data_IF_733837973422
#
_entry.id   IF_733837973422
#
_cell.length_a   1.000
_cell.length_b   1.000
_cell.length_c   1.000
_cell.angle_alpha   90.00
_cell.angle_beta   90.00
_cell.angle_gamma   90.00
#
_symmetry.space_group_name_H-M   'P 1'
#
loop_
_entity.id
_entity.type
_entity.pdbx_description
1 polymer ?
#
# COMPACT_ATOMS: atom_id res chain seq x y z
N UNK A 1 -0.21 22.11 -7.06
CA UNK A 1 1.57 22.11 -7.13
C UNK A 1 1.67 22.76 -5.30
N UNK A 2 2.34 21.76 -4.70
CA UNK A 2 2.65 22.99 -3.36
C UNK A 2 4.45 23.91 -4.17
N UNK A 3 4.41 24.73 -3.47
CA UNK A 3 5.00 25.69 -3.75
C UNK A 3 6.52 25.15 -2.73
N UNK A 4 6.33 24.91 -2.08
CA UNK A 4 6.84 24.31 -1.03
C UNK A 4 8.43 22.97 -1.84
N UNK A 5 7.54 22.16 -2.54
CA UNK A 5 8.16 21.25 -3.14
C UNK A 5 9.65 21.68 -3.99
N UNK A 6 9.38 23.22 -4.53
CA UNK A 6 10.94 23.21 -5.19
C UNK A 6 11.99 23.84 -4.17
N UNK A 7 11.49 24.30 -3.08
CA UNK A 7 12.36 23.82 -1.79
C UNK A 7 13.21 23.12 -1.59
N UNK A 8 12.44 21.93 -1.60
CA UNK A 8 13.54 20.31 -1.07
C UNK A 8 14.36 20.44 -2.17
N UNK A 9 14.52 21.09 -3.21
CA UNK A 9 15.77 20.85 -3.86
C UNK A 9 17.54 21.57 -3.39
N UNK A 10 17.09 22.43 -2.47
CA UNK A 10 17.47 23.39 -1.92
C UNK A 10 18.75 22.77 -0.21
N UNK A 11 17.72 21.81 0.10
CA UNK A 11 18.06 21.14 1.87
C UNK A 11 19.24 20.10 1.20
N UNK A 12 20.32 20.26 1.61
CA UNK A 12 21.59 19.14 1.82
C UNK A 12 21.44 17.82 2.46
N UNK A 13 20.49 17.86 3.56
CA UNK A 13 20.38 16.27 4.43
C UNK A 13 18.53 16.58 4.72
N UNK A 14 18.29 15.72 5.18
CA UNK A 14 16.96 15.11 5.81
C UNK A 14 16.64 16.39 6.88
N UNK A 15 17.28 16.27 7.75
CA UNK A 15 17.34 16.95 8.70
C UNK A 15 16.87 18.68 8.22
N UNK A 16 17.66 18.99 7.36
CA UNK A 16 17.50 20.55 6.61
C UNK A 16 16.03 20.87 5.98
N UNK A 17 16.02 19.70 4.90
CA UNK A 17 14.35 19.42 4.75
C UNK A 17 13.29 19.59 5.64
N UNK A 18 13.59 18.44 6.55
CA UNK A 18 12.29 19.09 7.44
C UNK A 18 12.07 20.01 8.12
N UNK A 19 13.24 20.71 8.90
CA UNK A 19 12.98 22.00 9.46
C UNK A 19 12.36 23.14 8.49
N UNK A 20 12.99 23.31 7.22
CA UNK A 20 12.98 24.31 6.12
C UNK A 20 11.33 23.78 5.33
N UNK A 21 10.83 23.00 5.13
CA UNK A 21 10.02 22.89 4.29
C UNK A 21 8.56 21.79 5.16
N UNK A 22 9.63 20.50 5.64
CA UNK A 22 7.72 20.03 5.76
C UNK A 22 7.56 20.21 7.27
N UNK A 23 7.73 20.96 8.11
CA UNK A 23 7.50 21.55 9.37
C UNK A 23 6.04 21.64 9.01
N UNK A 24 6.03 22.88 7.92
CA UNK A 24 4.58 23.78 7.45
C UNK A 24 3.70 22.45 6.85
N UNK A 25 4.12 21.34 6.73
CA UNK A 25 3.43 20.35 5.69
C UNK A 25 2.37 19.58 6.62
N UNK A 26 1.07 19.45 6.15
CA UNK A 26 0.60 18.19 6.75
C UNK A 26 1.02 16.80 6.76
N UNK A 27 2.21 16.63 6.30
CA UNK A 27 3.08 15.65 6.92
C UNK A 27 3.60 15.58 7.82
N UNK A 28 4.12 16.92 8.72
CA UNK A 28 5.01 17.03 10.10
C UNK A 28 4.22 16.18 11.15
N UNK A 29 3.35 15.86 11.72
CA UNK A 29 2.93 15.40 12.56
C UNK A 29 3.42 13.88 12.48
N UNK A 30 3.08 13.17 10.98
CA UNK A 30 3.85 11.87 11.06
C UNK A 30 5.74 11.88 11.03
N UNK A 31 6.39 12.78 10.58
CA UNK A 31 7.63 12.88 10.99
C UNK A 31 7.94 13.01 12.17
N UNK A 32 7.13 13.59 13.05
CA UNK A 32 7.49 14.03 14.67
C UNK A 32 7.44 12.87 15.65
N UNK A 33 6.71 12.22 15.27
CA UNK A 33 5.80 11.53 16.39
C UNK A 33 6.68 9.73 16.39
N UNK A 34 7.34 9.87 15.11
CA UNK A 34 7.99 8.19 14.69
C UNK A 34 9.57 8.54 14.29
N UNK A 35 9.51 9.52 13.88
CA UNK A 35 11.45 9.62 13.47
C UNK A 35 12.27 10.54 14.36
N UNK A 36 12.74 10.02 15.15
CA UNK A 36 14.67 10.87 15.84
C UNK A 36 14.85 11.61 14.72
N UNK A 37 15.69 12.80 14.87
CA UNK A 37 16.46 13.93 13.91
C UNK A 37 17.80 12.73 13.51
N UNK A 38 18.03 11.69 14.22
CA UNK A 38 19.30 10.92 13.90
C UNK A 38 18.63 9.95 12.89
N UNK A 39 17.45 9.50 12.82
CA UNK A 39 16.89 8.33 11.80
C UNK A 39 16.86 9.02 10.61
N UNK A 40 16.47 10.03 10.35
CA UNK A 40 16.24 11.13 9.15
C UNK A 40 17.67 11.10 8.30
N UNK A 41 18.68 11.17 8.69
CA UNK A 41 19.86 11.07 8.15
C UNK A 41 20.70 9.78 7.64
N UNK A 42 20.02 8.66 8.32
CA UNK A 42 21.09 7.44 8.36
C UNK A 42 20.05 6.22 7.98
N UNK A 43 18.39 6.75 8.12
CA UNK A 43 17.37 5.62 7.82
C UNK A 43 17.19 5.79 6.13
N UNK A 44 17.36 4.14 5.76
CA UNK A 44 17.22 4.09 4.50
C UNK A 44 15.61 5.06 3.65
N UNK A 45 15.90 5.38 2.67
CA UNK A 45 14.76 6.25 2.46
C UNK A 45 13.53 5.43 1.89
N UNK A 46 13.72 4.19 1.52
CA UNK A 46 12.49 3.47 1.35
C UNK A 46 11.82 2.65 2.89
N UNK A 47 12.63 2.67 3.84
CA UNK A 47 11.95 2.43 5.38
C UNK A 47 11.25 3.85 6.02
N UNK A 48 12.33 4.98 5.58
CA UNK A 48 11.45 5.73 5.67
C UNK A 48 9.80 5.77 5.21
N UNK A 49 10.11 6.07 3.58
CA UNK A 49 8.62 5.93 3.49
C UNK A 49 7.68 5.07 4.04
N UNK A 50 8.08 3.73 4.19
CA UNK A 50 7.23 2.25 4.75
C UNK A 50 6.44 2.82 6.40
N UNK A 51 7.43 3.68 7.07
CA UNK A 51 7.28 4.55 8.51
C UNK A 51 5.98 5.38 8.31
N UNK A 52 6.27 6.38 7.98
CA UNK A 52 5.51 7.44 7.22
C UNK A 52 4.23 6.77 6.70
N UNK A 53 4.16 6.01 5.45
CA UNK A 53 3.02 5.87 5.37
C UNK A 53 2.18 4.66 6.32
N UNK A 54 3.01 4.09 6.94
CA UNK A 54 2.49 3.36 8.31
C UNK A 54 1.47 4.19 8.97
N UNK A 55 2.18 5.55 9.56
CA UNK A 55 1.62 6.20 10.32
C UNK A 55 0.30 6.90 9.68
N UNK A 56 0.60 7.20 8.46
CA UNK A 56 -0.72 7.89 7.58
C UNK A 56 -2.01 7.21 7.52
N UNK A 57 -1.73 5.66 7.69
CA UNK A 57 -2.76 4.69 6.93
C UNK A 57 -3.34 4.13 8.34
N UNK A 58 -2.41 4.61 9.54
CA UNK A 58 -3.10 4.39 10.92
C UNK A 58 -4.20 5.67 11.34
N UNK A 59 -3.53 7.09 11.09
CA UNK A 59 -4.06 8.32 10.88
C UNK A 59 -5.27 8.20 10.54
N UNK A 60 -5.50 7.69 9.21
CA UNK A 60 -6.18 7.83 8.25
C UNK A 60 -7.44 6.65 8.50
N UNK A 61 -7.50 5.27 9.09
CA UNK A 61 -8.36 4.36 9.51
C UNK A 61 -8.85 5.41 10.61
N UNK A 62 -7.97 5.96 11.70
CA UNK A 62 -9.02 6.31 12.76
C UNK A 62 -9.55 7.63 12.37
N UNK A 63 -9.60 8.40 11.57
CA UNK A 63 -10.07 9.08 10.91
C UNK A 63 -11.47 9.11 10.67
N UNK A 64 -11.23 7.76 9.70
CA UNK A 64 -12.72 7.05 9.04
C UNK A 64 -13.42 6.60 10.07
N UNK A 65 -13.17 5.88 11.17
CA UNK A 65 -13.39 5.60 12.24
C UNK A 65 -14.25 6.63 12.90
N UNK A 66 -14.09 7.59 13.64
CA UNK A 66 -14.26 8.55 13.61
C UNK A 66 -15.50 9.27 12.59
N UNK A 67 -16.02 9.56 12.13
CA UNK A 67 -16.58 10.07 11.24
C UNK A 67 -17.32 8.80 11.25
N UNK A 68 -17.62 7.39 11.59
CA UNK A 68 -18.79 6.34 11.76
C UNK A 68 -19.87 6.24 10.29
N UNK A 69 -20.70 5.36 10.70
CA UNK A 69 -21.54 5.42 9.59
C UNK A 69 -21.11 4.47 8.73
N UNK A 70 -21.72 4.60 7.41
CA UNK A 70 -21.35 3.41 6.29
C UNK A 70 -19.88 3.98 5.76
N UNK A 71 -19.56 4.73 5.92
CA UNK A 71 -18.03 5.97 5.62
C UNK A 71 -16.80 4.63 6.18
N UNK A 72 -17.02 4.44 8.00
CA UNK A 72 -15.83 3.70 8.57
C UNK A 72 -16.28 2.22 8.44
N UNK A 73 -17.55 1.88 7.80
CA UNK A 73 -17.86 0.61 7.45
C UNK A 73 -16.69 0.13 6.08
N UNK A 74 -17.19 1.08 5.19
CA UNK A 74 -16.85 0.76 3.67
C UNK A 74 -14.99 0.92 3.50
N UNK A 75 -14.34 2.40 4.46
CA UNK A 75 -13.63 2.85 4.31
C UNK A 75 -12.22 1.89 5.07
N UNK A 76 -13.15 1.55 5.73
CA UNK A 76 -11.93 0.34 7.01
C UNK A 76 -11.54 -1.00 6.01
N UNK A 77 -12.74 -1.64 5.45
CA UNK A 77 -12.07 -2.69 4.56
C UNK A 77 -11.56 -2.34 3.17
N UNK A 78 -11.98 -1.39 2.87
CA UNK A 78 -10.65 -0.80 1.72
C UNK A 78 -9.27 -0.59 2.27
N UNK A 79 -9.16 0.44 3.83
CA UNK A 79 -8.23 0.61 4.27
C UNK A 79 -7.43 -0.95 4.70
N UNK A 80 -8.22 -1.86 5.38
CA UNK A 80 -7.52 -3.18 5.83
C UNK A 80 -7.02 -3.92 4.84
N UNK A 81 -7.59 -3.96 3.76
CA UNK A 81 -7.00 -4.63 2.15
C UNK A 81 -5.82 -3.65 1.90
N UNK A 82 -5.61 -2.45 1.92
CA UNK A 82 -4.37 -1.96 1.40
C UNK A 82 -2.87 -1.78 2.85
N UNK A 83 -3.83 -2.19 3.93
CA UNK A 83 -2.73 -2.08 5.15
C UNK A 83 -2.33 -3.90 4.71
N UNK A 84 -2.59 -4.71 4.68
CA UNK A 84 -2.19 -5.99 4.25
C UNK A 84 -1.83 -5.97 3.00
N UNK A 85 -2.09 -6.12 1.94
CA UNK A 85 -1.31 -5.21 0.82
C UNK A 85 0.23 -5.06 0.83
N UNK A 86 0.01 -3.77 1.80
CA UNK A 86 1.75 -3.16 2.08
C UNK A 86 2.36 -4.12 3.03
N UNK A 87 1.94 -5.04 3.71
CA UNK A 87 2.76 -5.77 4.69
C UNK A 87 3.39 -6.66 4.12
N UNK A 88 2.12 -7.52 3.31
CA UNK A 88 2.58 -8.50 1.92
C UNK A 88 4.09 -8.03 0.82
N UNK A 89 3.56 -6.86 0.53
CA UNK A 89 4.60 -6.51 -0.82
C UNK A 89 5.84 -6.10 0.01
N UNK A 90 5.96 -5.63 1.49
CA UNK A 90 7.36 -5.13 2.85
C UNK A 90 8.12 -6.40 2.87
N UNK A 91 7.03 -7.41 3.08
CA UNK A 91 7.68 -8.98 3.47
C UNK A 91 8.52 -9.22 1.67
N UNK A 92 7.61 -9.31 1.12
CA UNK A 92 8.58 -9.87 -0.16
C UNK A 92 9.65 -9.42 -0.47
N UNK A 93 9.64 -7.87 -0.77
CA UNK A 93 10.81 -7.06 -1.43
C UNK A 93 11.80 -6.81 0.05
N UNK A 94 11.57 -7.49 1.02
CA UNK A 94 12.97 -7.82 1.99
C UNK A 94 13.07 -8.67 2.15
N UNK A 95 12.90 -10.08 1.33
CA UNK A 95 13.49 -11.38 1.36
C UNK A 95 14.52 -11.06 0.58
N UNK A 96 15.80 -11.90 1.33
CA UNK A 96 17.59 -11.46 0.95
C UNK A 96 18.08 -10.37 1.21
N UNK A 97 17.41 -9.61 1.81
CA UNK A 97 17.99 -7.97 2.62
C UNK A 97 18.69 -8.15 4.07
N UNK A 98 19.08 -7.08 4.76
CA UNK A 98 19.54 -7.40 5.75
C UNK A 98 18.49 -6.91 7.44
N UNK A 99 17.18 -6.34 6.59
CA UNK A 99 16.08 -6.48 7.43
C UNK A 99 15.63 -7.14 8.20
N UNK A 100 15.75 -7.38 9.43
CA UNK A 100 15.19 -7.68 10.70
C UNK A 100 13.79 -8.53 10.25
N UNK A 101 13.41 -9.52 11.26
CA UNK A 101 12.18 -10.05 11.65
C UNK A 101 11.23 -8.79 12.43
N UNK A 102 11.80 -8.44 13.00
CA UNK A 102 11.50 -7.16 14.24
C UNK A 102 10.87 -6.11 13.40
N UNK A 103 11.95 -5.28 12.60
CA UNK A 103 12.18 -4.83 11.62
C UNK A 103 11.04 -4.24 11.01
N UNK A 104 10.83 -5.56 10.04
CA UNK A 104 9.34 -5.85 9.65
C UNK A 104 8.31 -5.32 10.20
N UNK A 105 7.89 -6.18 11.39
CA UNK A 105 6.98 -6.04 11.97
C UNK A 105 6.88 -4.64 12.33
N UNK A 106 7.86 -4.08 12.21
CA UNK A 106 7.39 -1.99 13.25
C UNK A 106 7.21 -1.25 11.77
N UNK A 107 7.03 -1.77 10.46
CA UNK A 107 6.79 -1.58 8.94
C UNK A 107 5.61 -1.82 8.97
N UNK A 108 4.69 -2.48 9.54
CA UNK A 108 3.19 -3.27 9.27
C UNK A 108 2.35 -2.61 9.56
N UNK A 109 1.51 -2.09 9.15
CA UNK A 109 -0.13 -0.75 10.10
C UNK A 109 -0.17 -1.85 10.98
N UNK A 110 -1.12 -1.04 11.95
CA UNK A 110 -1.39 -1.65 13.79
C UNK A 110 -3.11 -2.19 13.03
N UNK A 111 -3.31 -2.52 11.87
CA UNK A 111 -5.01 -2.74 11.66
C UNK A 111 -4.61 -3.33 10.37
N UNK A 112 -6.30 -4.07 10.01
CA UNK A 112 -6.30 -5.01 8.62
C UNK A 112 -6.61 -6.49 9.16
N UNK A 113 -6.54 -7.44 8.40
CA UNK A 113 -6.89 -8.70 8.31
C UNK A 113 -5.50 -9.77 9.16
N UNK A 114 -4.74 -9.36 8.53
CA UNK A 114 -3.85 -9.87 8.68
C UNK A 114 -2.65 -9.74 10.44
N UNK A 115 -3.62 -8.26 10.77
CA UNK A 115 -3.16 -8.22 11.93
C UNK A 115 -4.07 -8.82 13.25
N UNK A 116 -3.14 -9.24 14.44
CA UNK A 116 -1.92 -9.50 14.77
C UNK A 116 -1.15 -10.65 14.64
N UNK A 117 -1.82 -11.71 13.87
CA UNK A 117 -1.55 -13.28 14.27
C UNK A 117 -0.44 -13.23 12.70
N UNK A 118 -0.92 -12.77 11.30
CA UNK A 118 -0.55 -13.22 10.28
C UNK A 118 0.41 -11.87 10.07
N UNK A 119 0.66 -10.91 10.40
CA UNK A 119 1.92 -9.98 11.19
C UNK A 119 3.11 -10.79 11.05
N UNK A 120 3.27 -11.68 12.42
CA UNK A 120 3.73 -12.34 13.25
C UNK A 120 4.08 -13.29 11.85
N UNK A 121 3.66 -13.99 11.22
CA UNK A 121 3.85 -14.81 10.48
C UNK A 121 4.12 -14.89 9.24
N UNK A 122 4.01 -13.52 8.96
CA UNK A 122 4.50 -12.50 7.71
C UNK A 122 6.47 -12.00 7.70
N UNK A 123 6.20 -11.67 8.89
CA UNK A 123 7.96 -11.02 9.63
C UNK A 123 8.50 -12.34 9.45
N UNK A 124 7.86 -13.19 9.55
CA UNK A 124 9.50 -14.73 10.23
C UNK A 124 9.39 -15.42 8.45
N UNK A 125 8.46 -15.03 7.33
CA UNK A 125 8.68 -15.88 6.48
C UNK A 125 9.66 -15.21 5.62
N UNK A 126 10.35 -15.93 4.96
CA UNK A 126 12.09 -15.96 4.43
C UNK A 126 11.72 -16.42 2.71
N UNK A 127 10.47 -17.39 2.36
CA UNK A 127 10.33 -17.30 0.84
C UNK A 127 8.78 -16.98 0.44
N UNK A 128 8.68 -17.31 -1.00
CA UNK A 128 7.26 -17.00 -0.74
C UNK A 128 6.03 -18.36 -0.91
N UNK A 129 6.89 -19.56 -0.44
CA UNK A 129 5.95 -20.42 -0.10
C UNK A 129 4.99 -20.14 1.17
N UNK A 130 6.17 -19.73 2.17
CA UNK A 130 5.68 -19.25 3.93
C UNK A 130 4.91 -18.06 3.77
N UNK A 131 5.23 -17.04 2.73
CA UNK A 131 3.99 -15.96 2.70
C UNK A 131 3.24 -16.36 2.21
N UNK A 132 3.10 -17.29 0.99
CA UNK A 132 1.58 -18.12 0.93
C UNK A 132 0.89 -18.39 1.96
N UNK A 133 1.48 -19.12 2.78
CA UNK A 133 1.02 -20.22 4.10
C UNK A 133 0.33 -19.40 5.04
N UNK A 134 1.35 -18.07 4.83
CA UNK A 134 0.26 -17.50 6.08
C UNK A 134 -0.65 -16.59 5.58
N UNK A 135 -0.46 -16.24 4.37
CA UNK A 135 -2.10 -15.72 3.91
C UNK A 135 -3.34 -16.70 3.63
N UNK A 136 -2.86 -17.74 3.32
CA UNK A 136 -3.74 -18.91 2.95
C UNK A 136 -4.83 -19.00 4.22
N UNK A 137 -3.61 -19.00 5.17
CA UNK A 137 -4.68 -18.66 6.57
C UNK A 137 -5.92 -18.04 6.98
N UNK A 138 -5.91 -17.42 5.96
CA UNK A 138 -7.02 -15.71 6.39
C UNK A 138 -8.05 -16.22 4.97
N UNK A 139 -9.59 -16.77 5.37
CA UNK A 139 -10.16 -17.01 4.23
C UNK A 139 -10.44 -15.71 3.24
N UNK A 140 -10.53 -14.53 3.58
CA UNK A 140 -10.40 -13.79 1.66
C UNK A 140 -9.42 -13.75 1.40
N UNK A 141 -8.16 -14.17 1.64
CA UNK A 141 -6.59 -14.28 1.30
C UNK A 141 -6.28 -15.50 0.63
N UNK A 142 -7.02 -16.65 1.47
CA UNK A 142 -7.44 -18.09 0.93
C UNK A 142 -7.91 -17.96 -0.83
N UNK A 143 -9.00 -17.21 -0.61
CA UNK A 143 -10.02 -17.26 -1.87
C UNK A 143 -9.08 -16.22 -3.13
N UNK A 144 -7.94 -15.69 -2.26
CA UNK A 144 -7.39 -14.99 -3.80
C UNK A 144 -6.38 -15.74 -4.33
N UNK A 145 -5.78 -16.16 -2.71
CA UNK A 145 -4.44 -17.86 -3.57
C UNK A 145 -4.90 -19.03 -4.02
N UNK A 146 -5.86 -19.33 -4.07
CA UNK A 146 -6.47 -20.58 -4.65
C UNK A 146 -6.16 -20.21 -5.96
N UNK A 147 -7.06 -19.03 -6.49
CA UNK A 147 -7.32 -18.62 -8.19
C UNK A 147 -5.98 -18.29 -8.91
N UNK A 148 -4.60 -18.26 -7.87
CA UNK A 148 -3.36 -18.76 -8.22
C UNK A 148 -2.87 -19.87 -8.49
N UNK A 149 -2.17 -20.61 -9.32
CA UNK A 149 -1.56 -21.82 -9.59
C UNK A 149 -0.08 -21.28 -8.62
N UNK A 150 0.32 -22.75 -8.04
CA UNK A 150 1.91 -22.80 -7.38
C UNK A 150 2.48 -22.39 -8.46
N UNK A 151 3.57 -21.50 -8.04
CA UNK A 151 4.88 -21.17 -9.08
C UNK A 151 4.15 -19.39 -9.98
N UNK A 152 2.72 -19.30 -9.62
CA UNK A 152 2.86 -18.00 -10.29
C UNK A 152 3.14 -16.53 -9.21
N UNK A 153 4.48 -16.83 -8.83
CA UNK A 153 4.28 -14.75 -8.12
C UNK A 153 4.70 -13.97 -8.67
N UNK A 154 4.50 -14.12 -10.01
CA UNK A 154 4.48 -12.46 -11.02
C UNK A 154 2.87 -12.39 -11.67
N UNK A 155 2.25 -13.01 -11.17
CA UNK A 155 0.64 -12.69 -11.33
C UNK A 155 0.25 -12.49 -9.79
N UNK A 156 1.14 -12.46 -8.69
CA UNK A 156 0.50 -12.08 -7.17
C UNK A 156 -0.26 -10.09 -7.61
N UNK A 157 0.72 -9.52 -7.76
CA UNK A 157 0.23 -7.81 -8.13
C UNK A 157 -0.95 -7.69 -8.76
N UNK A 158 -1.16 -8.46 -9.99
CA UNK A 158 -2.31 -8.35 -10.86
C UNK A 158 -3.55 -9.00 -9.67
N UNK A 159 -3.28 -9.88 -9.87
CA UNK A 159 -4.12 -10.67 -8.52
C UNK A 159 -4.66 -9.60 -7.49
N UNK A 160 -3.62 -8.89 -6.71
CA UNK A 160 -4.19 -7.79 -5.82
C UNK A 160 -4.76 -6.68 -6.88
N UNK A 161 -4.90 -6.42 -7.58
CA UNK A 161 -5.27 -5.11 -7.83
C UNK A 161 -6.32 -5.49 -8.68
N UNK A 162 -6.80 -6.49 -9.22
CA UNK A 162 -7.96 -7.05 -9.44
C UNK A 162 -8.70 -6.92 -8.04
N UNK A 163 -8.04 -7.65 -7.68
CA UNK A 163 -9.32 -7.40 -5.78
C UNK A 163 -9.04 -6.12 -5.23
N UNK A 164 -8.22 -5.54 -5.58
CA UNK A 164 -8.57 -4.08 -5.16
C UNK A 164 -9.68 -2.78 -6.04
N UNK A 165 -9.63 -3.22 -7.42
CA UNK A 165 -10.86 -2.95 -8.45
C UNK A 165 -12.25 -3.12 -7.76
N UNK A 166 -12.42 -4.65 -7.51
CA UNK A 166 -13.18 -4.81 -7.38
C UNK A 166 -13.83 -4.65 -5.76
N UNK A 167 -13.17 -4.29 -4.75
CA UNK A 167 -14.12 -3.77 -3.86
C UNK A 167 -13.98 -2.38 -3.62
N UNK A 168 -12.96 -1.53 -4.49
CA UNK A 168 -13.49 -0.26 -4.99
C UNK A 168 -15.00 -0.13 -5.24
N UNK A 169 -15.22 -0.86 -6.57
CA UNK A 169 -16.69 -0.95 -7.42
C UNK A 169 -17.97 -1.87 -6.80
N UNK A 170 -17.33 -2.82 -5.37
CA UNK A 170 -18.55 -2.68 -4.60
C UNK A 170 -19.08 -1.08 -3.61
N UNK A 171 -17.97 -0.37 -3.17
CA UNK A 171 -18.25 0.70 -2.80
C UNK A 171 -19.35 1.58 -3.53
N UNK A 172 -19.79 1.42 -4.70
CA UNK A 172 -20.93 2.09 -5.70
C UNK A 172 -21.98 1.47 -5.42
N UNK A 173 -22.18 0.07 -4.29
CA UNK A 173 -23.34 -0.47 -4.34
C UNK A 173 -24.19 0.01 -2.94
N UNK A 174 -23.23 1.19 -2.40
CA UNK A 174 -23.68 1.37 -0.96
C UNK A 174 -24.15 3.17 -1.58
N UNK A 175 -25.30 3.92 -1.11
CA UNK A 175 -25.27 5.70 -0.97
C UNK A 175 -24.58 6.11 0.51
N UNK A 176 -24.78 7.42 0.16
CA UNK A 176 -24.53 7.83 1.13
C UNK A 176 -23.41 8.21 2.65
N UNK A 177 -21.85 7.67 1.37
CA UNK A 177 -20.82 7.38 2.57
C UNK A 177 -19.81 7.83 1.25
N UNK A 178 -18.65 8.61 2.26
CA UNK A 178 -17.49 9.18 1.58
C UNK A 178 -16.86 8.41 0.76
N UNK A 179 -16.67 7.03 1.02
CA UNK A 179 -15.71 5.97 0.73
C UNK A 179 -16.34 5.82 -0.69
N UNK A 180 -17.04 6.42 -1.63
CA UNK A 180 -17.08 6.55 -3.18
C UNK A 180 -15.78 7.32 -3.98
N UNK A 181 -15.77 8.64 -2.96
CA UNK A 181 -14.70 9.79 -3.55
C UNK A 181 -13.05 9.03 -3.59
N UNK A 182 -13.00 8.14 -2.30
CA UNK A 182 -11.64 7.37 -2.25
C UNK A 182 -11.59 6.16 -3.43
N UNK A 183 -12.83 5.31 -3.96
CA UNK A 183 -12.87 4.51 -4.60
C UNK A 183 -13.02 5.05 -5.99
N UNK A 184 -13.61 6.37 -6.53
CA UNK A 184 -13.36 7.07 -7.61
C UNK A 184 -12.21 7.57 -8.38
N UNK A 185 -10.91 7.83 -7.08
CA UNK A 185 -9.54 8.36 -7.30
C UNK A 185 -8.69 7.12 -7.70
N UNK A 186 -9.09 6.04 -6.75
CA UNK A 186 -8.34 4.93 -7.22
C UNK A 186 -8.40 4.01 -7.94
N UNK A 187 -9.86 4.17 -8.78
CA UNK A 187 -10.44 3.48 -10.37
C UNK A 187 -9.63 4.43 -11.24
N UNK A 188 -9.80 5.77 -11.18
CA UNK A 188 -8.80 6.48 -11.98
C UNK A 188 -7.07 6.53 -12.35
N UNK A 189 -6.82 6.16 -10.79
CA UNK A 189 -5.49 5.58 -11.26
C UNK A 189 -5.29 4.47 -11.97
N UNK A 190 -6.24 3.35 -11.94
CA UNK A 190 -6.33 1.89 -12.35
C UNK A 190 -6.39 2.30 -13.79
N UNK A 191 -7.39 3.69 -14.33
CA UNK A 191 -7.38 3.35 -15.80
C UNK A 191 -6.33 4.19 -16.45
N UNK A 192 -5.83 5.21 -15.98
CA UNK A 192 -4.37 5.57 -16.14
C UNK A 192 -3.55 4.43 -16.54
N UNK A 193 -2.94 3.46 -15.50
CA UNK A 193 -2.31 2.85 -15.41
C UNK A 193 -2.68 1.30 -17.32
N UNK A 194 -4.00 1.21 -17.34
CA UNK A 194 -4.26 0.57 -18.32
C UNK A 194 -3.86 1.09 -19.28
N UNK A 195 -4.41 2.58 -19.40
CA UNK A 195 -3.88 3.22 -20.68
C UNK A 195 -2.47 3.10 -21.12
N UNK A 196 -1.68 3.54 -19.84
CA UNK A 196 0.09 3.65 -19.92
C UNK A 196 0.10 2.17 -20.57
N UNK A 197 -0.07 0.63 -19.85
CA UNK A 197 0.00 -0.35 -20.71
C UNK A 197 -0.34 -0.65 -21.77
N UNK A 198 -1.05 -0.35 -22.46
CA UNK A 198 -1.78 -0.53 -24.02
C UNK A 198 -1.06 0.47 -24.72
N UNK A 199 -0.28 1.34 -24.37
CA UNK A 199 0.49 2.70 -24.82
C UNK A 199 1.71 2.41 -25.05
N UNK A 200 2.28 1.85 -24.00
CA UNK A 200 3.70 0.71 -24.15
C UNK A 200 3.76 -0.40 -25.20
N UNK A 201 2.37 -1.24 -24.94
CA UNK A 201 2.57 -2.51 -25.43
C UNK A 201 2.53 -1.94 -27.02
N UNK A 202 1.46 -0.93 -27.81
CA UNK A 202 1.90 -0.76 -29.00
C UNK A 202 2.99 -0.16 -29.50
N UNK A 203 3.64 0.66 -28.55
CA UNK A 203 4.83 1.45 -28.85
C UNK A 203 5.87 0.33 -29.07
N UNK A 204 6.07 -0.71 -28.40
CA UNK A 204 6.84 -1.47 -28.84
C UNK A 204 6.55 -3.04 -29.72
N UNK A 205 5.22 -2.60 -30.69
CA UNK A 205 4.56 -3.70 -31.82
C UNK A 205 4.36 -4.69 -30.64
N UNK A 206 4.38 -4.84 -29.21
CA UNK A 206 3.73 -6.14 -28.78
C UNK A 206 2.35 -6.69 -28.40
N UNK A 207 1.95 -6.75 -29.14
CA UNK A 207 0.01 -6.56 -29.47
C UNK A 207 -0.13 -7.71 -28.82
N UNK A 208 0.79 -8.59 -28.85
CA UNK A 208 -0.02 -9.83 -28.66
C UNK A 208 -0.09 -10.01 -26.42
N UNK A 209 0.42 -9.01 -25.79
CA UNK A 209 0.55 -9.03 -24.32
C UNK A 209 -0.42 -7.59 -23.81
N UNK A 210 -1.35 -7.22 -24.40
CA UNK A 210 -1.90 -5.98 -24.32
C UNK A 210 -3.18 -6.58 -23.29
N UNK A 211 -3.92 -7.58 -23.40
CA UNK A 211 -4.32 -7.79 -22.23
C UNK A 211 -3.76 -8.77 -20.81
N UNK A 212 -2.53 -8.44 -21.33
CA UNK A 212 -1.45 -9.45 -20.32
C UNK A 212 -1.73 -8.11 -18.22
N UNK A 213 -1.66 -6.91 -19.07
CA UNK A 213 -1.46 -5.83 -17.84
C UNK A 213 -2.98 -5.49 -17.64
N UNK A 214 -3.72 -5.51 -18.65
CA UNK A 214 -5.13 -4.89 -18.24
C UNK A 214 -5.61 -5.23 -17.12
N UNK A 215 -6.49 -4.74 -15.66
CA UNK A 215 -7.06 -4.99 -15.29
C UNK A 215 -8.49 -4.35 -15.59
N UNK A 216 -9.75 -5.04 -15.55
CA UNK A 216 -10.86 -4.71 -15.82
C UNK A 216 -11.64 -4.05 -14.49
N UNK A 217 -11.88 -2.62 -15.11
CA UNK A 217 -12.73 -1.97 -13.74
C UNK A 217 -14.27 -2.14 -14.26
N UNK A 218 -14.74 -2.58 -14.64
CA UNK A 218 -16.27 -3.05 -15.23
C UNK A 218 -16.46 -3.98 -16.33
#
# INVERSE_FOLDING_TARGET
>A
MFDSISTLAVASNMRELYRLVLVDTPLAPYFSSNLTSEDLDEMNIEILRNTLYKAYLDDFAAFCNKLGGATAEVMGDLLAFEADRRALNITMNSIGTELTRDDRRKLYSNFGLLHPHGHSELAGAEDFDQIRSAMEKCPPYQAIFNKMGYGESQMLDKVLYEEEVRREVFTFEQQFHYGVFFAYMRLREQEIRNIMWVSECVAQDQKARITDGIVYIF
#
